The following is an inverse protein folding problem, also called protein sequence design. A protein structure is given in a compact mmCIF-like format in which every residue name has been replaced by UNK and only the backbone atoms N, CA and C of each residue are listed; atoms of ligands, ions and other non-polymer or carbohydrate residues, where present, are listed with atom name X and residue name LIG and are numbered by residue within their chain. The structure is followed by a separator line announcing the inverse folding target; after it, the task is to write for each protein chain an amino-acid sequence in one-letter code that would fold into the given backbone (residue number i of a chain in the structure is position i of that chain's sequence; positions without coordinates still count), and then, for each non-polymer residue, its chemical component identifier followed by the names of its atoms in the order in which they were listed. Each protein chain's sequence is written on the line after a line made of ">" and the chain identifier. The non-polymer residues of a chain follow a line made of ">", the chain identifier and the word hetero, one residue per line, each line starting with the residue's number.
data_IF_242837633550
#
_entry.id   IF_242837633550
#
_cell.length_a   1.000
_cell.length_b   1.000
_cell.length_c   1.000
_cell.angle_alpha   90.00
_cell.angle_beta   90.00
_cell.angle_gamma   90.00
#
_symmetry.space_group_name_H-M   'P 1'
#
loop_
_entity.id
_entity.type
_entity.pdbx_description
1 polymer ?
#
# COMPACT_ATOMS: atom_id res chain seq x y z
N UNK A 1 -41.84 28.38 46.23
CA UNK A 1 -43.17 27.20 46.91
C UNK A 1 -43.66 27.69 48.03
N UNK A 2 -45.01 27.93 48.09
CA UNK A 2 -45.38 28.57 49.56
C UNK A 2 -46.72 27.54 50.24
N UNK A 3 -46.26 26.92 51.28
CA UNK A 3 -46.49 25.35 51.81
C UNK A 3 -46.53 24.00 50.44
N UNK A 4 -45.29 23.39 50.30
CA UNK A 4 -45.72 22.18 49.60
C UNK A 4 -45.69 21.10 51.20
N UNK A 5 -46.87 20.34 50.93
CA UNK A 5 -47.05 19.23 51.52
C UNK A 5 -46.87 18.00 51.50
N UNK A 6 -46.13 17.47 50.10
CA UNK A 6 -45.88 16.27 49.74
C UNK A 6 -44.97 15.97 48.31
N UNK A 7 -44.24 15.55 48.24
CA UNK A 7 -43.26 14.91 47.52
C UNK A 7 -43.07 13.30 47.32
N UNK A 8 -42.97 12.76 46.19
CA UNK A 8 -42.90 11.45 45.52
C UNK A 8 -42.03 11.48 44.40
N UNK A 9 -41.94 10.16 43.65
CA UNK A 9 -40.97 10.13 42.76
C UNK A 9 -41.24 8.99 42.22
N UNK A 10 -41.37 9.38 40.79
CA UNK A 10 -41.61 8.14 39.52
C UNK A 10 -41.07 7.01 38.83
N UNK A 11 -41.30 6.17 38.80
CA UNK A 11 -40.11 4.61 38.40
C UNK A 11 -39.16 5.47 37.44
N UNK A 12 -39.15 6.96 36.66
CA UNK A 12 -39.09 7.15 35.58
C UNK A 12 -37.73 8.53 36.68
N UNK A 13 -37.44 8.62 37.98
CA UNK A 13 -36.95 9.48 39.01
C UNK A 13 -37.32 11.08 38.52
N UNK A 14 -38.66 11.21 37.88
CA UNK A 14 -38.82 12.77 38.39
C UNK A 14 -39.30 12.64 39.81
N UNK A 15 -38.99 14.12 40.22
CA UNK A 15 -39.36 14.21 41.61
C UNK A 15 -40.87 14.67 41.56
N UNK A 16 -41.89 14.74 42.20
CA UNK A 16 -43.30 15.43 41.99
C UNK A 16 -43.79 16.14 43.46
N UNK A 17 -44.08 17.64 43.16
CA UNK A 17 -44.18 18.27 44.40
C UNK A 17 -45.51 18.75 44.41
N UNK A 18 -46.47 18.55 45.68
CA UNK A 18 -47.42 18.99 45.83
C UNK A 18 -48.04 20.33 46.56
N UNK A 19 -47.71 21.32 45.65
CA UNK A 19 -48.01 22.41 46.55
C UNK A 19 -49.66 22.66 46.41
N UNK A 20 -49.67 22.43 47.84
CA UNK A 20 -51.15 22.65 48.22
C UNK A 20 -51.70 23.79 48.16
N UNK A 21 -51.13 24.94 48.69
CA UNK A 21 -51.67 26.09 48.96
C UNK A 21 -51.54 27.60 47.26
N UNK A 22 -51.02 26.41 46.55
CA UNK A 22 -50.83 27.13 44.86
C UNK A 22 -51.94 25.91 44.16
N UNK A 23 -52.69 25.31 44.72
CA UNK A 23 -53.15 24.39 43.17
C UNK A 23 -52.60 23.55 42.29
N UNK A 24 -51.49 23.20 42.94
CA UNK A 24 -50.80 22.46 41.87
C UNK A 24 -49.43 21.34 41.86
N UNK A 25 -49.28 20.53 40.91
CA UNK A 25 -48.36 19.44 40.97
C UNK A 25 -46.73 19.53 40.21
N UNK A 26 -45.69 19.89 40.65
CA UNK A 26 -44.74 20.47 39.97
C UNK A 26 -43.89 19.41 40.09
N UNK A 27 -43.44 19.09 38.60
CA UNK A 27 -42.76 18.05 38.15
C UNK A 27 -41.81 18.71 38.00
N UNK A 28 -40.49 17.77 38.59
CA UNK A 28 -39.02 17.98 38.57
C UNK A 28 -38.13 17.31 37.71
N UNK A 29 -37.85 17.40 36.75
CA UNK A 29 -37.25 16.18 35.65
C UNK A 29 -35.83 16.32 36.03
N UNK A 30 -35.04 15.08 36.34
CA UNK A 30 -33.32 15.20 36.43
C UNK A 30 -33.10 15.06 35.25
N UNK A 31 -32.24 15.42 34.18
CA UNK A 31 -31.19 14.98 33.16
C UNK A 31 -30.10 14.65 33.83
N UNK A 32 -29.73 13.45 33.11
CA UNK A 32 -28.09 13.04 33.57
C UNK A 32 -27.30 14.18 32.74
N UNK A 33 -26.52 14.76 33.12
CA UNK A 33 -25.74 15.46 31.90
C UNK A 33 -25.36 14.43 30.84
N UNK A 34 -24.94 15.03 29.12
CA UNK A 34 -24.69 13.89 28.33
C UNK A 34 -23.13 14.41 28.13
N UNK A 35 -22.65 13.64 28.89
CA UNK A 35 -21.08 13.86 28.44
C UNK A 35 -20.25 12.92 27.43
N UNK A 36 -19.46 13.33 26.65
CA UNK A 36 -18.53 12.74 25.60
C UNK A 36 -17.63 11.32 26.94
N UNK A 37 -17.98 10.35 26.05
CA UNK A 37 -17.30 8.76 26.71
C UNK A 37 -16.47 8.87 25.72
N UNK A 38 -16.20 8.77 24.52
CA UNK A 38 -15.13 8.76 23.38
C UNK A 38 -14.86 9.49 21.93
N UNK A 39 -13.83 9.53 22.00
CA UNK A 39 -13.90 9.62 20.47
C UNK A 39 -13.39 8.62 19.38
N UNK A 40 -13.75 8.98 18.33
CA UNK A 40 -13.33 8.04 17.13
C UNK A 40 -12.74 8.23 15.68
N UNK A 41 -11.78 8.26 15.56
CA UNK A 41 -11.18 8.60 14.34
C UNK A 41 -11.47 8.23 13.14
N UNK A 42 -11.88 8.55 11.50
CA UNK A 42 -11.93 7.75 10.45
C UNK A 42 -11.34 8.50 9.65
N UNK A 43 -10.37 8.12 8.68
CA UNK A 43 -10.32 6.74 8.35
C UNK A 43 -8.90 6.46 9.76
N UNK A 44 -9.11 5.32 10.50
CA UNK A 44 -7.91 4.84 11.38
C UNK A 44 -6.15 4.44 11.05
N UNK A 45 -5.96 4.66 9.35
CA UNK A 45 -4.63 4.58 8.90
C UNK A 45 -4.89 4.78 7.37
N UNK A 46 -4.30 6.01 6.68
CA UNK A 46 -4.58 6.36 5.63
C UNK A 46 -3.07 6.23 5.35
N UNK A 47 -2.45 6.34 3.89
CA UNK A 47 -1.18 6.42 2.77
C UNK A 47 -1.33 7.44 2.36
N UNK A 48 -0.35 8.04 1.91
CA UNK A 48 -0.39 9.41 0.93
C UNK A 48 0.92 9.73 0.91
N UNK A 49 1.12 10.35 -0.45
CA UNK A 49 2.80 10.68 -1.13
C UNK A 49 2.65 11.56 -0.53
N UNK A 50 4.67 12.34 -0.65
CA UNK A 50 4.25 13.44 0.41
C UNK A 50 4.30 14.88 -0.79
N UNK A 51 3.61 15.74 -0.23
CA UNK A 51 3.26 16.94 -0.74
C UNK A 51 1.76 17.12 -0.53
N UNK A 52 1.19 15.76 -0.54
CA UNK A 52 -0.93 15.32 -0.42
C UNK A 52 -0.98 15.72 0.64
N UNK A 53 -2.85 15.33 0.45
CA UNK A 53 -3.16 15.90 1.87
C UNK A 53 -4.23 14.77 2.44
N UNK A 54 -4.66 14.54 3.41
CA UNK A 54 -5.94 13.22 4.03
C UNK A 54 -6.88 14.05 4.87
N UNK A 55 -7.93 14.00 4.77
CA UNK A 55 -8.86 14.38 5.50
C UNK A 55 -9.52 13.80 6.70
N UNK A 56 -9.40 13.73 7.75
CA UNK A 56 -9.97 12.94 8.86
C UNK A 56 -11.10 13.50 9.51
N UNK A 57 -11.74 12.67 9.78
CA UNK A 57 -12.67 13.00 10.86
C UNK A 57 -13.19 12.30 12.01
N UNK A 58 -13.42 13.21 13.54
CA UNK A 58 -13.24 12.67 14.84
C UNK A 58 -15.03 13.18 15.04
N UNK A 59 -15.39 11.74 15.45
CA UNK A 59 -17.00 11.01 15.96
C UNK A 59 -16.99 10.90 17.43
N UNK A 60 -17.47 11.63 18.34
CA UNK A 60 -17.86 11.67 19.71
C UNK A 60 -18.73 10.50 20.18
N UNK A 61 -18.40 10.06 21.01
CA UNK A 61 -19.55 9.00 21.90
C UNK A 61 -20.03 9.25 23.22
N UNK A 62 -21.56 9.70 22.96
CA UNK A 62 -22.03 10.30 24.28
C UNK A 62 -22.43 9.28 25.02
N UNK A 63 -22.35 9.16 26.11
CA UNK A 63 -23.60 8.70 27.33
C UNK A 63 -25.02 8.36 26.82
N UNK A 64 -25.68 8.86 25.81
CA UNK A 64 -26.98 9.23 25.57
C UNK A 64 -26.77 8.45 24.49
N UNK A 65 -25.72 7.80 24.01
CA UNK A 65 -25.53 6.65 22.71
C UNK A 65 -25.74 8.01 21.21
N UNK A 66 -25.76 9.06 21.29
CA UNK A 66 -26.23 10.26 20.24
C UNK A 66 -25.04 10.30 19.66
N UNK A 67 -23.69 9.53 18.32
CA UNK A 67 -23.04 9.92 17.74
C UNK A 67 -22.52 11.60 17.41
N UNK A 68 -21.82 12.28 17.48
CA UNK A 68 -21.74 13.49 16.85
C UNK A 68 -20.33 13.88 16.62
N UNK A 69 -20.41 14.61 14.80
CA UNK A 69 -19.24 15.17 14.24
C UNK A 69 -18.42 16.32 15.24
N UNK A 70 -17.16 16.05 15.73
CA UNK A 70 -16.36 16.91 16.51
C UNK A 70 -15.44 17.56 15.95
N UNK A 71 -14.79 17.14 14.39
CA UNK A 71 -14.00 17.41 13.46
C UNK A 71 -13.44 18.74 13.61
N UNK A 72 -14.43 19.22 14.27
CA UNK A 72 -14.04 20.89 14.41
C UNK A 72 -13.84 21.58 15.74
N UNK A 73 -14.36 20.91 16.09
CA UNK A 73 -14.12 20.67 17.50
C UNK A 73 -13.19 20.58 18.50
N UNK A 74 -12.18 19.09 18.39
CA UNK A 74 -11.28 18.82 18.81
C UNK A 74 -10.16 19.57 18.28
N UNK A 75 -9.41 19.21 19.18
CA UNK A 75 -7.43 19.76 19.27
C UNK A 75 -6.70 18.36 18.35
N UNK A 76 -6.63 19.04 17.26
CA UNK A 76 -5.74 18.37 16.46
C UNK A 76 -4.77 18.73 16.57
N UNK A 77 -3.18 17.31 16.74
CA UNK A 77 -1.97 17.55 17.08
C UNK A 77 -1.38 16.34 15.98
N UNK A 78 0.16 16.36 15.60
CA UNK A 78 0.98 15.06 15.15
C UNK A 78 1.89 14.85 15.86
N UNK A 79 2.61 13.45 15.90
CA UNK A 79 3.56 13.57 16.67
C UNK A 79 4.74 13.42 15.96
N UNK A 80 4.79 13.46 14.68
CA UNK A 80 6.08 13.68 13.67
C UNK A 80 6.11 14.97 12.98
N UNK A 81 5.84 16.01 13.13
CA UNK A 81 5.77 17.14 12.10
C UNK A 81 6.77 16.83 10.62
N UNK A 82 7.61 16.83 11.06
CA UNK A 82 8.42 16.52 10.03
C UNK A 82 7.76 15.52 9.12
N UNK A 83 7.63 14.31 9.00
CA UNK A 83 6.88 13.76 8.21
C UNK A 83 5.55 13.99 8.11
N UNK A 84 4.63 14.16 9.25
CA UNK A 84 3.48 14.79 8.25
C UNK A 84 2.56 16.26 9.59
N UNK A 85 2.12 16.89 8.56
CA UNK A 85 1.00 17.93 9.58
C UNK A 85 -0.17 17.74 9.52
N UNK A 86 -0.74 18.66 10.41
CA UNK A 86 -2.56 18.93 10.48
C UNK A 86 -2.93 19.98 10.76
N UNK A 87 -3.46 20.80 9.79
CA UNK A 87 -3.76 22.16 9.79
C UNK A 87 -4.90 22.41 11.06
N UNK A 88 -4.94 23.15 11.23
CA UNK A 88 -6.36 23.71 12.18
C UNK A 88 -7.64 23.54 11.43
N UNK A 89 -8.47 22.42 11.44
CA UNK A 89 -9.17 22.09 10.20
C UNK A 89 -9.62 20.44 10.42
N UNK A 90 -8.32 19.85 10.07
CA UNK A 90 -8.85 18.00 10.39
C UNK A 90 -8.06 17.55 8.77
N UNK A 91 -7.33 18.77 8.48
CA UNK A 91 -7.02 18.06 6.95
C UNK A 91 -5.31 17.82 7.30
N UNK A 92 -4.88 16.71 7.35
CA UNK A 92 -3.46 16.27 7.39
C UNK A 92 -2.78 16.43 6.05
N UNK A 93 -1.46 17.39 6.23
CA UNK A 93 -0.59 17.38 5.01
C UNK A 93 0.82 16.36 4.78
N UNK A 94 1.05 15.82 4.17
CA UNK A 94 2.34 14.39 4.01
C UNK A 94 3.20 15.84 3.61
N UNK A 95 4.45 15.62 4.58
CA UNK A 95 5.72 16.34 4.61
C UNK A 95 6.69 15.45 3.96
N UNK A 96 7.47 14.21 4.30
CA UNK A 96 8.13 13.22 3.61
C UNK A 96 8.20 12.65 4.40
N UNK A 97 8.60 11.22 3.81
CA UNK A 97 8.81 9.98 4.20
C UNK A 97 8.85 9.70 5.38
N UNK A 98 8.00 8.63 5.95
CA UNK A 98 7.74 8.12 7.38
C UNK A 98 6.51 7.81 7.81
N UNK A 99 6.57 7.55 9.23
CA UNK A 99 5.06 7.47 9.53
C UNK A 99 4.67 8.60 10.51
N UNK A 100 3.37 9.34 10.72
CA UNK A 100 2.96 10.06 11.90
C UNK A 100 1.71 9.48 12.12
N UNK A 101 1.47 9.51 14.06
CA UNK A 101 0.09 9.67 14.74
C UNK A 101 -0.77 10.36 14.48
N UNK A 102 -1.85 11.15 14.07
CA UNK A 102 -2.44 12.03 14.26
C UNK A 102 -3.40 11.91 15.65
N UNK A 103 -3.75 12.81 16.13
CA UNK A 103 -4.74 12.46 17.31
C UNK A 103 -5.36 13.53 17.67
N UNK A 104 -6.70 13.39 17.99
CA UNK A 104 -7.69 14.06 18.02
C UNK A 104 -7.87 14.36 19.55
N UNK A 105 -7.50 15.42 19.97
CA UNK A 105 -8.16 15.41 21.49
C UNK A 105 -9.54 16.67 22.02
N UNK A 106 -10.44 16.34 23.08
CA UNK A 106 -11.13 16.82 23.52
C UNK A 106 -11.52 16.90 24.44
N UNK A 107 -11.98 18.05 25.74
CA UNK A 107 -12.02 17.47 27.41
C UNK A 107 -10.85 16.34 27.83
N UNK A 108 -10.20 16.06 27.41
CA UNK A 108 -8.54 15.26 28.13
C UNK A 108 -9.05 13.61 27.27
N UNK A 109 -10.51 13.36 26.36
CA UNK A 109 -10.33 12.41 25.75
C UNK A 109 -9.90 12.19 24.37
N UNK A 110 -8.84 11.21 23.99
CA UNK A 110 -8.43 11.09 22.93
C UNK A 110 -8.52 9.98 22.00
N UNK A 111 -8.50 10.12 20.89
CA UNK A 111 -8.41 8.99 20.03
C UNK A 111 -7.19 9.27 18.58
N UNK A 112 -6.64 8.47 17.82
CA UNK A 112 -5.91 8.08 17.49
C UNK A 112 -5.46 7.73 15.66
N UNK A 113 -4.88 7.86 14.74
CA UNK A 113 -5.44 7.30 13.33
C UNK A 113 -3.79 7.40 13.16
N UNK A 114 -3.26 6.53 12.39
CA UNK A 114 -1.94 6.52 11.69
C UNK A 114 -2.22 6.65 10.15
N UNK A 115 -1.06 7.88 10.19
CA UNK A 115 -0.71 8.28 8.78
C UNK A 115 1.02 7.95 8.30
N UNK A 116 0.85 7.36 7.67
CA UNK A 116 1.62 6.67 6.60
C UNK A 116 2.18 7.80 4.92
N UNK A 117 3.38 8.44 5.56
CA UNK A 117 3.81 9.32 4.16
C UNK A 117 4.84 8.40 3.35
N UNK A 118 4.27 8.44 2.25
CA UNK A 118 5.05 7.76 0.65
C UNK A 118 6.13 9.04 0.43
N UNK A 119 7.79 8.61 -0.17
CA UNK A 119 8.01 8.95 -0.72
C UNK A 119 7.92 9.64 -2.03
N UNK A 120 7.33 10.77 -2.55
CA UNK A 120 7.25 10.57 -4.16
C UNK A 120 8.58 10.28 -4.94
N UNK A 121 8.25 9.18 -5.87
CA UNK A 121 9.74 8.45 -6.36
C UNK A 121 9.86 9.94 -7.38
N UNK A 122 11.02 9.89 -7.75
CA UNK A 122 11.71 10.61 -9.29
C UNK A 122 13.09 9.81 -9.44
N UNK A 123 13.48 10.09 -11.05
CA UNK A 123 14.29 9.17 -11.61
C UNK A 123 15.50 9.71 -10.69
N UNK A 124 15.98 8.11 -10.43
CA UNK A 124 17.23 8.22 -9.89
C UNK A 124 17.76 8.34 -8.37
N UNK A 125 16.20 8.03 -7.84
CA UNK A 125 15.96 7.91 -6.54
C UNK A 125 16.54 6.43 -5.67
N UNK A 126 17.01 6.83 -4.39
CA UNK A 126 17.71 5.88 -3.90
C UNK A 126 16.51 5.38 -2.47
N UNK A 127 15.61 4.64 -2.72
CA UNK A 127 14.12 4.30 -1.90
C UNK A 127 15.03 3.28 -0.67
N UNK A 128 14.57 3.39 0.28
CA UNK A 128 14.83 3.21 1.83
C UNK A 128 14.18 2.89 2.64
N UNK A 129 12.32 3.03 2.01
CA UNK A 129 11.35 2.93 2.32
C UNK A 129 10.39 3.03 1.60
N UNK A 130 8.89 2.91 1.82
CA UNK A 130 7.56 2.71 0.96
C UNK A 130 8.01 4.77 0.12
N UNK A 131 7.67 4.06 -0.99
CA UNK A 131 7.69 4.93 -2.46
C UNK A 131 6.40 5.09 -3.21
N UNK A 132 5.99 5.65 -4.06
CA UNK A 132 4.82 6.11 -4.65
C UNK A 132 5.23 6.87 -5.84
N UNK A 133 4.20 6.90 -6.81
CA UNK A 133 4.15 8.04 -7.58
C UNK A 133 3.12 8.74 -7.82
N UNK A 134 2.56 9.84 -8.09
CA UNK A 134 1.82 10.99 -8.26
C UNK A 134 1.68 11.28 -9.70
N UNK A 135 2.28 11.25 -10.64
CA UNK A 135 1.97 10.96 -12.54
C UNK A 135 2.98 9.98 -12.82
N UNK A 136 2.82 10.36 -14.44
CA UNK A 136 3.69 9.12 -15.40
C UNK A 136 5.13 10.01 -14.97
N UNK A 137 5.91 9.06 -15.14
CA UNK A 137 7.34 9.07 -14.73
C UNK A 137 8.34 8.92 -16.38
N UNK A 138 8.88 10.49 -16.27
CA UNK A 138 9.61 10.13 -17.61
C UNK A 138 11.18 9.96 -17.11
N UNK A 139 11.49 9.07 -17.65
CA UNK A 139 13.40 9.01 -17.31
C UNK A 139 13.88 9.17 -18.59
N UNK A 140 13.59 9.22 -19.76
CA UNK A 140 14.37 9.34 -20.85
C UNK A 140 15.81 9.67 -20.88
N UNK A 141 16.58 10.79 -20.33
CA UNK A 141 17.69 10.69 -19.51
C UNK A 141 18.16 10.13 -19.02
N UNK A 142 17.85 9.20 -18.68
CA UNK A 142 18.59 8.32 -17.49
C UNK A 142 19.25 7.34 -18.30
N UNK A 143 20.69 7.29 -17.64
CA UNK A 143 21.47 6.32 -18.11
C UNK A 143 22.78 4.86 -18.04
N UNK A 144 21.36 5.05 -16.49
CA UNK A 144 21.91 3.97 -15.31
C UNK A 144 20.57 3.30 -14.77
N UNK A 145 20.59 2.92 -13.73
CA UNK A 145 18.97 2.42 -12.70
C UNK A 145 18.02 3.54 -12.88
N UNK A 146 17.12 3.06 -13.11
CA UNK A 146 15.83 3.97 -12.73
C UNK A 146 15.91 4.40 -11.13
N UNK A 147 15.79 3.33 -10.68
CA UNK A 147 15.12 3.15 -8.87
C UNK A 147 16.31 2.71 -8.21
N UNK A 148 16.87 2.82 -7.40
CA UNK A 148 17.73 1.65 -6.67
C UNK A 148 17.41 1.73 -5.03
N UNK A 149 16.93 0.18 -4.68
CA UNK A 149 16.27 0.05 -3.30
C UNK A 149 17.73 -0.24 -2.28
N UNK A 150 17.75 0.30 -1.53
CA UNK A 150 18.82 0.18 -0.43
C UNK A 150 18.46 0.08 0.92
N UNK A 151 17.25 -0.61 1.34
CA UNK A 151 16.92 -1.43 2.44
C UNK A 151 15.89 -2.52 2.23
N UNK A 152 15.86 -2.94 2.87
CA UNK A 152 14.60 -4.37 3.22
C UNK A 152 13.42 -3.83 3.56
N UNK A 153 12.52 -4.76 2.32
CA UNK A 153 11.17 -4.46 2.58
C UNK A 153 10.29 -2.66 1.95
N UNK A 154 11.31 -2.44 1.44
CA UNK A 154 10.77 -1.37 0.30
C UNK A 154 9.59 -1.62 -0.60
N UNK A 155 8.97 -1.25 -0.30
CA UNK A 155 7.44 -1.06 -1.06
C UNK A 155 7.85 0.23 -2.52
N UNK A 156 7.64 -0.13 -3.24
CA UNK A 156 7.06 0.82 -4.43
C UNK A 156 5.79 0.81 -5.16
N UNK A 157 4.80 0.92 -5.13
CA UNK A 157 3.71 1.26 -5.73
C UNK A 157 3.66 2.29 -6.92
N UNK A 158 3.34 1.69 -8.11
CA UNK A 158 3.41 2.96 -8.87
C UNK A 158 1.94 3.32 -9.42
N UNK A 159 0.56 2.44 -8.60
CA UNK A 159 -0.36 2.91 -8.76
C UNK A 159 -1.08 3.21 -10.28
N UNK A 160 -0.70 2.32 -10.85
CA UNK A 160 -0.84 2.17 -12.51
C UNK A 160 -0.22 3.26 -13.57
N UNK A 161 0.70 3.95 -13.01
CA UNK A 161 1.08 5.16 -13.71
C UNK A 161 2.28 4.36 -14.63
N UNK A 162 2.69 5.45 -15.51
CA UNK A 162 3.42 4.55 -16.56
C UNK A 162 5.20 5.26 -16.49
N UNK A 163 6.19 4.68 -16.54
CA UNK A 163 7.05 4.94 -16.84
C UNK A 163 7.76 5.54 -18.52
N UNK A 164 8.82 5.97 -18.59
CA UNK A 164 9.03 6.26 -20.02
C UNK A 164 10.76 6.34 -19.39
N UNK A 165 11.44 5.16 -20.37
CA UNK A 165 12.90 5.00 -19.89
C UNK A 165 13.94 4.77 -20.76
N UNK A 166 13.19 4.89 -21.90
CA UNK A 166 13.83 4.08 -23.53
C UNK A 166 15.64 3.62 -23.22
N UNK A 167 16.08 4.42 -22.71
CA UNK A 167 17.65 4.68 -22.64
C UNK A 167 18.18 3.81 -21.67
N UNK A 168 17.34 3.08 -20.51
CA UNK A 168 17.78 3.05 -19.08
C UNK A 168 18.57 1.60 -19.18
N UNK A 169 19.57 0.84 -18.90
CA UNK A 169 19.45 -0.86 -19.21
C UNK A 169 19.01 -1.29 -17.88
N UNK A 170 18.07 -0.83 -16.87
CA UNK A 170 17.52 -1.54 -15.82
C UNK A 170 17.23 -0.15 -15.13
N UNK A 171 15.85 -1.04 -15.11
CA UNK A 171 14.34 0.10 -14.10
C UNK A 171 14.28 -0.04 -13.10
N UNK A 172 15.02 -0.91 -12.41
CA UNK A 172 14.74 -1.24 -10.82
C UNK A 172 16.46 -1.93 -10.32
N UNK A 173 17.06 -1.49 -9.04
CA UNK A 173 18.10 -2.30 -8.49
C UNK A 173 17.58 -2.27 -7.09
N UNK A 174 17.88 -3.88 -6.95
CA UNK A 174 17.97 -4.29 -5.62
C UNK A 174 19.15 -5.37 -5.49
N UNK A 175 19.87 -5.39 -4.75
CA UNK A 175 20.80 -5.86 -4.42
C UNK A 175 21.14 -6.30 -2.88
N UNK A 176 20.87 -7.66 -2.75
CA UNK A 176 21.06 -8.37 -1.06
C UNK A 176 19.88 -8.00 -0.46
N UNK A 177 18.49 -7.23 -0.94
CA UNK A 177 17.91 -6.84 0.12
C UNK A 177 16.76 -7.68 0.10
N UNK A 178 15.81 -7.58 1.29
CA UNK A 178 14.73 -9.02 1.35
C UNK A 178 13.35 -8.06 1.60
N UNK A 179 12.58 -8.97 1.05
CA UNK A 179 10.99 -8.19 1.08
C UNK A 179 10.70 -7.00 0.51
N UNK A 180 11.24 -6.45 -0.64
CA UNK A 180 11.48 -5.52 -1.41
C UNK A 180 9.73 -5.87 -2.54
N UNK A 181 9.15 -4.76 -2.79
CA UNK A 181 7.32 -5.23 -3.51
C UNK A 181 7.28 -3.82 -4.30
N UNK A 182 7.05 -4.59 -5.61
CA UNK A 182 6.63 -3.54 -6.50
C UNK A 182 5.68 -3.98 -7.13
N UNK A 183 5.11 -2.94 -7.36
CA UNK A 183 3.24 -3.18 -7.29
C UNK A 183 3.01 -1.84 -8.43
N UNK A 184 1.74 -2.49 -9.40
CA UNK A 184 1.13 -1.66 -9.82
C UNK A 184 1.77 -0.61 -10.90
N UNK A 185 2.37 -0.85 -11.88
CA UNK A 185 3.34 -0.18 -12.55
C UNK A 185 3.29 -0.38 -14.13
N UNK A 186 3.36 0.06 -15.10
CA UNK A 186 3.80 0.09 -16.31
C UNK A 186 4.69 0.57 -16.90
N UNK A 187 5.76 -0.10 -17.26
CA UNK A 187 6.80 -0.30 -17.63
C UNK A 187 7.44 -0.65 -18.97
N UNK A 188 5.65 -0.66 -20.15
CA UNK A 188 5.82 -0.89 -21.25
C UNK A 188 6.58 -0.04 -22.30
N UNK A 189 7.74 -0.52 -23.14
CA UNK A 189 7.58 0.69 -24.21
C UNK A 189 9.15 1.25 -23.63
N UNK A 190 9.84 0.31 -22.59
CA UNK A 190 10.79 1.86 -21.80
C UNK A 190 12.33 1.31 -22.00
N UNK A 191 12.55 -0.12 -22.29
CA UNK A 191 13.78 -0.57 -22.56
C UNK A 191 13.86 -1.79 -22.65
N UNK A 192 15.90 -2.11 -23.08
CA UNK A 192 16.08 -3.65 -23.76
C UNK A 192 15.49 -4.59 -22.91
N UNK A 193 15.70 -4.35 -21.38
CA UNK A 193 15.38 -5.21 -20.26
C UNK A 193 14.38 -5.08 -19.28
N UNK A 194 13.14 -5.52 -18.90
CA UNK A 194 12.17 -4.45 -17.58
C UNK A 194 13.31 -4.82 -16.18
N UNK A 195 12.85 -5.70 -15.47
CA UNK A 195 13.02 -5.26 -14.12
C UNK A 195 14.50 -6.58 -13.49
N UNK A 196 14.85 -6.05 -12.61
CA UNK A 196 16.02 -7.11 -11.98
C UNK A 196 16.17 -6.91 -10.64
N UNK A 197 16.43 -8.02 -10.03
CA UNK A 197 15.86 -8.40 -8.27
C UNK A 197 17.70 -8.97 -8.10
N UNK A 198 18.22 -8.88 -7.30
CA UNK A 198 20.16 -9.26 -7.40
C UNK A 198 19.80 -9.75 -5.91
N UNK A 199 20.19 -11.05 -5.63
CA UNK A 199 20.57 -10.95 -3.58
C UNK A 199 19.17 -11.03 -3.20
N UNK A 200 19.13 -11.26 -1.80
CA UNK A 200 18.20 -11.29 -0.84
C UNK A 200 17.08 -12.44 -1.04
N UNK A 201 15.93 -12.03 -0.58
CA UNK A 201 14.87 -13.07 -0.35
C UNK A 201 13.32 -12.62 -0.07
N UNK A 202 12.30 -13.26 -0.64
CA UNK A 202 10.84 -12.90 -0.21
C UNK A 202 10.28 -11.31 -1.09
N UNK A 203 10.94 -11.22 -2.09
CA UNK A 203 10.47 -9.94 -2.84
C UNK A 203 9.15 -10.32 -3.82
N UNK A 204 8.75 -9.43 -4.07
CA UNK A 204 7.53 -9.41 -4.40
C UNK A 204 7.20 -8.40 -5.56
N UNK A 205 7.09 -9.19 -6.84
CA UNK A 205 6.88 -8.23 -8.02
C UNK A 205 5.10 -8.45 -8.36
N UNK A 206 4.55 -7.52 -8.21
CA UNK A 206 2.97 -8.03 -8.60
C UNK A 206 2.46 -6.99 -9.25
N UNK A 207 1.73 -7.24 -10.49
CA UNK A 207 0.31 -5.99 -11.48
C UNK A 207 1.38 -5.55 -11.90
N UNK A 208 2.53 -5.66 -12.66
CA UNK A 208 3.31 -4.95 -13.55
C UNK A 208 3.05 -5.35 -15.36
N UNK A 209 3.14 -4.67 -15.88
CA UNK A 209 3.73 -4.37 -17.36
C UNK A 209 4.92 -4.16 -17.69
N UNK A 210 5.73 -5.37 -17.91
CA UNK A 210 7.28 -4.93 -18.58
C UNK A 210 6.94 -4.94 -20.23
N UNK A 211 5.90 -5.09 -21.21
CA UNK A 211 5.78 -5.49 -22.46
C UNK A 211 6.68 -4.37 -23.71
N UNK A 212 7.68 -5.23 -24.32
CA UNK A 212 8.17 -4.66 -25.49
C UNK A 212 7.69 -3.94 -26.82
N UNK A 213 7.31 -3.08 -26.71
CA UNK A 213 6.68 -2.25 -28.03
C UNK A 213 7.18 -2.66 -29.40
N UNK A 214 8.59 -3.30 -29.64
CA UNK A 214 9.08 -4.01 -30.62
C UNK A 214 8.38 -4.69 -31.01
N UNK A 215 8.91 -5.18 -32.57
CA UNK A 215 8.35 -6.60 -33.15
C UNK A 215 9.57 -7.56 -32.56
N UNK A 216 10.43 -7.36 -32.00
CA UNK A 216 12.11 -7.93 -32.29
C UNK A 216 11.93 -8.25 -30.64
N UNK A 217 12.23 -9.25 -30.07
CA UNK A 217 12.11 -10.00 -28.57
C UNK A 217 13.45 -8.97 -28.21
N UNK A 218 12.96 -7.97 -27.29
CA UNK A 218 14.11 -7.32 -26.04
C UNK A 218 14.94 -8.36 -25.45
N UNK A 219 15.37 -7.76 -24.29
CA UNK A 219 16.29 -8.82 -23.11
C UNK A 219 14.76 -9.01 -21.97
N UNK A 220 15.66 -9.27 -21.27
CA UNK A 220 14.55 -9.77 -20.37
C UNK A 220 12.81 -8.84 -20.29
N UNK A 221 12.04 -9.66 -19.22
CA UNK A 221 10.71 -8.64 -18.96
C UNK A 221 11.27 -8.73 -17.11
N UNK A 222 11.19 -10.41 -16.35
CA UNK A 222 11.85 -9.97 -14.71
C UNK A 222 13.23 -10.83 -14.73
N UNK A 223 14.15 -10.19 -14.57
CA UNK A 223 15.22 -11.20 -13.59
C UNK A 223 15.60 -11.38 -12.43
N UNK A 224 15.84 -12.39 -12.05
CA UNK A 224 15.92 -12.70 -10.59
C UNK A 224 17.32 -13.33 -10.89
N UNK A 225 18.13 -12.51 -10.01
CA UNK A 225 19.56 -13.29 -9.89
C UNK A 225 20.36 -13.52 -8.78
N UNK A 226 20.74 -14.67 -8.13
CA UNK A 226 21.09 -14.94 -6.72
C UNK A 226 19.94 -14.88 -5.65
N UNK A 227 18.66 -14.51 -6.50
CA UNK A 227 17.60 -14.33 -5.01
C UNK A 227 16.57 -15.21 -4.86
N UNK A 228 16.06 -15.47 -3.68
CA UNK A 228 15.29 -16.83 -3.47
C UNK A 228 13.89 -16.96 -2.77
N UNK A 229 13.06 -17.26 -2.82
CA UNK A 229 11.52 -17.76 -2.35
C UNK A 229 11.00 -15.72 -2.41
N UNK A 230 11.24 -15.48 -4.03
CA UNK A 230 10.42 -14.60 -4.30
C UNK A 230 9.18 -14.65 -5.18
N UNK A 231 8.18 -13.31 -5.36
CA UNK A 231 6.77 -13.87 -5.78
C UNK A 231 6.28 -13.10 -6.97
N UNK A 232 6.66 -13.64 -7.93
CA UNK A 232 5.97 -13.09 -9.10
C UNK A 232 5.15 -13.22 -9.98
N UNK A 233 3.88 -12.25 -10.24
CA UNK A 233 2.12 -12.64 -10.45
C UNK A 233 1.95 -11.40 -10.79
N UNK A 234 0.92 -11.90 -11.70
CA UNK A 234 -0.13 -10.62 -12.37
C UNK A 234 1.01 -9.85 -13.20
N UNK A 235 1.91 -10.34 -13.87
CA UNK A 235 3.11 -9.77 -14.28
C UNK A 235 2.94 -9.75 -16.04
N UNK A 236 2.53 -8.72 -17.02
CA UNK A 236 2.58 -8.92 -18.25
C UNK A 236 3.96 -8.48 -18.62
N UNK A 237 4.39 -9.90 -19.86
CA UNK A 237 5.88 -9.56 -20.42
C UNK A 237 5.75 -9.90 -21.81
N UNK A 238 5.50 -8.67 -22.27
CA UNK A 238 5.24 -9.25 -24.22
C UNK A 238 6.63 -8.90 -25.19
N UNK A 239 6.72 -9.68 -26.26
CA UNK A 239 8.12 -9.09 -26.67
C UNK A 239 9.33 -9.32 -26.20
N UNK A 240 9.36 -10.31 -25.14
CA UNK A 240 10.95 -10.72 -24.37
C UNK A 240 11.75 -11.87 -24.60
N UNK A 241 12.53 -11.91 -24.25
CA UNK A 241 13.36 -12.77 -24.36
C UNK A 241 14.83 -13.38 -23.49
N UNK A 242 14.10 -13.88 -22.00
CA UNK A 242 13.18 -14.24 -21.49
C UNK A 242 11.80 -13.19 -20.73
N UNK A 243 10.54 -14.14 -20.69
CA UNK A 243 9.79 -13.02 -20.21
C UNK A 243 9.96 -12.95 -18.71
N UNK A 244 10.62 -14.24 -18.02
CA UNK A 244 11.52 -13.84 -16.43
C UNK A 244 12.20 -14.84 -16.78
N UNK A 245 13.88 -14.20 -16.38
CA UNK A 245 14.79 -14.99 -16.00
C UNK A 245 15.49 -14.79 -14.64
N UNK A 246 15.90 -16.37 -14.40
CA UNK A 246 16.26 -17.09 -13.07
C UNK A 246 17.56 -17.39 -13.64
N UNK A 247 18.66 -16.58 -13.02
CA UNK A 247 20.20 -16.94 -12.44
C UNK A 247 20.79 -17.24 -11.06
N UNK A 248 22.17 -17.50 -11.42
CA UNK A 248 22.68 -17.10 -10.25
C UNK A 248 21.58 -18.11 -8.74
N UNK A 249 21.87 -19.66 -8.01
CA UNK A 249 21.50 -19.78 -7.01
C UNK A 249 19.91 -19.56 -6.68
N UNK A 250 19.08 -19.56 -7.31
CA UNK A 250 17.79 -18.42 -7.57
C UNK A 250 17.14 -19.04 -6.89
N UNK A 251 16.86 -20.33 -5.72
CA UNK A 251 15.70 -21.27 -5.79
C UNK A 251 14.40 -20.73 -5.08
N UNK A 252 13.74 -21.50 -4.81
CA UNK A 252 12.04 -21.55 -4.07
C UNK A 252 11.17 -20.74 -4.83
N UNK A 253 11.22 -19.96 -6.02
CA UNK A 253 10.53 -18.72 -6.73
C UNK A 253 8.82 -19.27 -6.74
N UNK A 254 8.24 -18.34 -6.74
CA UNK A 254 6.58 -18.84 -7.58
C UNK A 254 6.31 -17.12 -8.30
N UNK A 255 6.44 -18.04 -9.49
CA UNK A 255 5.82 -17.54 -10.37
C UNK A 255 4.42 -17.97 -11.41
N UNK A 256 3.19 -16.72 -11.25
CA UNK A 256 2.11 -17.80 -10.97
C UNK A 256 1.25 -16.03 -11.95
N UNK A 257 0.19 -16.65 -12.24
CA UNK A 257 -0.41 -15.72 -13.37
C UNK A 257 -0.32 -15.04 -14.10
N UNK A 258 0.94 -14.86 -14.95
CA UNK A 258 2.06 -14.03 -16.13
C UNK A 258 1.18 -14.31 -17.11
N UNK A 259 1.52 -13.07 -17.64
CA UNK A 259 0.94 -13.51 -19.22
C UNK A 259 2.51 -13.19 -20.29
N UNK A 260 2.85 -14.24 -20.72
CA UNK A 260 4.44 -14.00 -21.64
C UNK A 260 4.09 -14.08 -22.66
N UNK A 261 3.21 -13.92 -23.87
CA UNK A 261 3.00 -13.82 -25.13
C UNK A 261 3.84 -12.99 -26.01
N UNK A 262 4.33 -13.53 -27.38
CA UNK A 262 5.43 -13.03 -28.08
C UNK A 262 6.34 -13.39 -27.56
N UNK A 263 6.87 -13.91 -26.52
CA UNK A 263 8.29 -13.98 -25.80
C UNK A 263 8.96 -15.26 -26.31
N UNK A 264 10.13 -15.20 -26.99
CA UNK A 264 11.21 -16.26 -27.02
C UNK A 264 11.24 -17.35 -26.53
N UNK A 265 11.33 -16.87 -24.92
CA UNK A 265 11.12 -17.86 -23.66
C UNK A 265 10.16 -17.41 -22.70
N UNK A 266 9.32 -17.92 -22.55
CA UNK A 266 8.56 -17.94 -20.99
C UNK A 266 9.58 -17.49 -19.78
N UNK A 267 9.98 -18.89 -19.64
CA UNK A 267 10.40 -18.97 -18.47
C UNK A 267 11.88 -18.94 -18.43
N UNK A 268 13.58 -18.75 -18.64
CA UNK A 268 14.55 -19.21 -18.18
C UNK A 268 14.69 -19.15 -17.04
N UNK A 269 15.18 -20.69 -16.38
CA UNK A 269 16.01 -20.95 -15.81
C UNK A 269 17.69 -21.48 -15.69
N UNK A 270 18.70 -20.55 -15.74
CA UNK A 270 20.01 -21.18 -15.52
C UNK A 270 20.89 -21.07 -14.25
N UNK A 271 21.32 -22.20 -13.80
CA UNK A 271 22.35 -22.56 -12.73
C UNK A 271 20.73 -21.94 -11.46
N UNK A 272 19.77 -23.09 -11.38
CA UNK A 272 18.81 -22.25 -9.91
C UNK A 272 19.76 -22.90 -8.60
N UNK A 273 19.62 -22.43 -7.88
CA UNK A 273 19.90 -22.99 -6.19
C UNK A 273 19.11 -23.78 -5.83
N UNK A 274 19.15 -24.39 -4.61
CA UNK A 274 18.37 -24.85 -3.74
C UNK A 274 17.16 -24.90 -3.22
N UNK A 275 16.13 -25.64 -4.02
CA UNK A 275 14.77 -24.99 -3.43
C UNK A 275 13.76 -25.82 -4.73
N UNK A 276 12.64 -25.72 -4.72
CA UNK A 276 11.56 -25.95 -5.58
C UNK A 276 10.76 -24.40 -5.81
N UNK A 277 11.30 -24.28 -7.49
CA UNK A 277 10.14 -23.49 -7.98
C UNK A 277 9.22 -23.62 -8.58
N UNK A 278 7.96 -23.00 -8.35
CA UNK A 278 6.51 -23.21 -8.23
C UNK A 278 6.14 -22.01 -9.57
N UNK A 279 5.83 -23.13 -10.93
CA UNK A 279 5.25 -22.49 -11.99
C UNK A 279 4.11 -22.68 -12.29
N UNK A 280 3.17 -21.31 -11.98
CA UNK A 280 1.35 -21.54 -12.63
C UNK A 280 1.13 -20.40 -13.48
N UNK A 281 1.73 -20.35 -14.80
CA UNK A 281 1.47 -19.09 -16.25
C UNK A 281 0.66 -19.46 -17.27
N UNK A 282 0.28 -18.64 -17.64
CA UNK A 282 -0.29 -18.49 -18.88
C UNK A 282 0.88 -18.47 -20.00
N UNK A 283 1.36 -19.27 -21.00
CA UNK A 283 2.51 -19.80 -21.31
C UNK A 283 2.34 -19.49 -22.91
N UNK A 284 3.09 -18.78 -23.79
CA UNK A 284 2.98 -18.79 -25.37
C UNK A 284 2.59 -19.71 -26.16
N UNK A 285 1.61 -19.51 -26.54
CA UNK A 285 1.16 -20.74 -27.58
C UNK A 285 2.19 -20.54 -29.09
N UNK A 286 3.61 -20.70 -29.33
CA UNK A 286 4.04 -20.20 -30.18
C UNK A 286 5.21 -21.64 -30.36
N UNK A 287 5.97 -22.02 -31.59
CA UNK A 287 7.14 -22.85 -31.30
C UNK A 287 7.86 -22.51 -31.27
N UNK A 288 8.75 -21.98 -29.73
CA UNK A 288 9.43 -21.60 -29.33
C UNK A 288 9.60 -22.33 -27.72
N UNK A 289 10.74 -22.50 -27.07
CA UNK A 289 10.52 -23.29 -25.62
C UNK A 289 9.70 -22.26 -24.75
N UNK A 290 8.80 -22.47 -24.25
CA UNK A 290 8.08 -21.97 -23.03
C UNK A 290 8.93 -22.33 -21.73
N UNK A 291 9.52 -22.97 -21.29
CA UNK A 291 10.89 -23.20 -20.52
C UNK A 291 11.95 -23.48 -20.61
N UNK A 292 13.07 -23.60 -20.11
CA UNK A 292 14.72 -23.84 -20.12
C UNK A 292 14.93 -24.00 -19.13
N UNK A 293 15.45 -25.35 -18.13
CA UNK A 293 15.83 -25.37 -17.30
C UNK A 293 16.69 -26.35 -16.71
N UNK A 294 17.74 -26.02 -15.82
CA UNK A 294 18.76 -26.77 -15.71
C UNK A 294 19.19 -27.42 -13.70
N UNK A 295 17.72 -27.30 -13.23
CA UNK A 295 17.49 -27.87 -12.29
C UNK A 295 15.92 -28.43 -11.49
N UNK A 296 15.73 -29.20 -10.67
CA UNK A 296 14.19 -29.13 -10.07
C UNK A 296 12.98 -28.79 -10.23
N UNK A 297 12.52 -28.24 -11.05
CA UNK A 297 10.99 -27.54 -10.96
C UNK A 297 9.78 -27.73 -10.77
N UNK A 298 8.93 -27.49 -10.40
CA UNK A 298 7.61 -28.21 -9.63
C UNK A 298 6.58 -27.38 -11.17
N UNK A 299 5.90 -27.69 -11.71
CA UNK A 299 4.78 -27.18 -12.72
C UNK A 299 3.46 -27.36 -12.39
N UNK A 300 2.46 -26.96 -12.82
CA UNK A 300 1.50 -27.05 -12.77
C UNK A 300 0.53 -26.27 -14.54
N UNK A 301 0.70 -26.71 -15.17
CA UNK A 301 0.77 -25.51 -16.58
C UNK A 301 -0.31 -26.25 -17.17
N UNK A 302 -0.71 -25.93 -18.56
CA UNK A 302 -1.75 -26.49 -19.43
C UNK A 302 -0.79 -26.49 -20.63
N UNK A 303 0.47 -26.46 -20.97
CA UNK A 303 1.32 -26.15 -22.06
C UNK A 303 1.74 -27.72 -22.51
N UNK A 304 2.13 -27.66 -23.72
CA UNK A 304 1.63 -28.65 -25.01
C UNK A 304 3.30 -29.11 -24.93
N UNK A 305 4.62 -28.30 -24.68
CA UNK A 305 6.06 -28.76 -24.64
C UNK A 305 6.65 -28.36 -23.51
N UNK A 306 8.07 -28.94 -23.12
CA UNK A 306 8.67 -28.62 -21.91
C UNK A 306 9.89 -29.48 -22.26
N UNK A 307 11.55 -28.73 -22.72
CA UNK A 307 12.21 -28.89 -22.98
C UNK A 307 13.34 -29.09 -22.16
#
# INVERSE_FOLDING_TARGET
>A
MNHPWGVDVDDSGNLFIADLSNHRVRKVTFFEPVVLESLTIAPATATIAAGLTQQFTATGNFSDSSPQDLTRSVTWSSNNEPVATIAAGDLATGVADGTATITATLAGINDWAALNVAQLATCGDTLTTHATLSADLDCTGTTGTVFTFAADSVVFDGQGYKFLAPSAPLMVSSIGNSGVSILNMDLSGTASNGLKISGGSGNLVSSVDVSYTGVTPAGYGVQLESSTNNVIQNVTATNRNPGVWLTGTSGGNTIQNNNFSGNNFAIHASQLGQGNSYLNNDLPNTTTCAIIVGATIRFRSRATTIR
#
